data_IF_455144669517
#
_entry.id   IF_455144669517
#
_cell.length_a   1.000
_cell.length_b   1.000
_cell.length_c   1.000
_cell.angle_alpha   90.00
_cell.angle_beta   90.00
_cell.angle_gamma   90.00
#
_symmetry.space_group_name_H-M   'P 1'
#
loop_
_entity.id
_entity.type
_entity.pdbx_description
1 polymer ?
#
# COMPACT_ATOMS: atom_id res chain seq x y z
N UNK A 1 -40.97 -18.51 -12.04
CA UNK A 1 -41.99 -17.31 -11.88
C UNK A 1 -41.28 -16.30 -11.21
N UNK A 2 -41.00 -15.64 -11.34
CA UNK A 2 -39.75 -14.79 -10.22
C UNK A 2 -40.50 -14.12 -9.25
N UNK A 3 -40.47 -14.20 -7.97
CA UNK A 3 -40.91 -13.26 -7.15
C UNK A 3 -39.72 -12.36 -6.84
N UNK A 4 -40.08 -10.84 -7.28
CA UNK A 4 -39.03 -9.55 -7.84
C UNK A 4 -38.89 -9.55 -5.44
N UNK A 5 -37.70 -9.59 -5.33
CA UNK A 5 -36.70 -9.22 -4.58
C UNK A 5 -36.79 -7.33 -4.71
N UNK A 6 -37.71 -6.90 -4.17
CA UNK A 6 -38.14 -5.70 -3.46
C UNK A 6 -37.12 -4.96 -2.79
N UNK A 7 -36.22 -4.68 -3.35
CA UNK A 7 -35.75 -3.30 -2.47
C UNK A 7 -35.76 -2.32 -2.49
N UNK A 8 -35.88 -1.91 -1.24
CA UNK A 8 -36.63 -1.12 -0.34
C UNK A 8 -36.05 0.32 -1.29
N UNK A 9 -37.43 1.14 -1.55
CA UNK A 9 -36.94 2.34 -2.57
C UNK A 9 -35.96 3.35 -1.84
N UNK A 10 -34.94 4.18 -2.12
CA UNK A 10 -34.06 4.85 -1.97
C UNK A 10 -35.01 6.23 -0.95
N UNK A 11 -36.11 6.28 -1.29
CA UNK A 11 -36.71 7.47 -0.75
C UNK A 11 -37.52 7.48 0.82
N UNK A 12 -37.20 5.77 1.33
CA UNK A 12 -37.61 5.91 2.78
C UNK A 12 -36.36 6.70 4.15
N UNK A 13 -35.64 7.02 3.06
CA UNK A 13 -34.75 7.18 4.06
C UNK A 13 -34.72 8.74 4.25
N UNK A 14 -35.67 9.71 3.45
CA UNK A 14 -36.10 11.51 4.26
C UNK A 14 -36.80 11.28 5.52
N UNK A 15 -36.51 10.34 6.50
CA UNK A 15 -37.07 10.18 7.95
C UNK A 15 -35.95 10.66 9.09
N UNK A 16 -34.68 10.79 8.38
CA UNK A 16 -33.61 11.53 9.54
C UNK A 16 -34.47 12.56 11.06
N UNK A 17 -34.89 12.82 11.73
CA UNK A 17 -35.02 14.07 12.33
C UNK A 17 -33.83 14.80 12.25
N UNK A 18 -34.16 15.78 11.88
CA UNK A 18 -33.33 16.93 11.52
C UNK A 18 -32.81 17.98 12.75
N UNK A 19 -32.69 17.19 13.80
CA UNK A 19 -31.60 17.45 14.71
C UNK A 19 -30.16 17.54 14.51
N UNK A 20 -29.62 18.72 14.56
CA UNK A 20 -28.33 19.41 14.29
C UNK A 20 -27.34 18.83 14.84
N UNK A 21 -26.59 17.48 14.53
CA UNK A 21 -25.67 16.53 14.38
C UNK A 21 -24.44 17.27 14.91
N UNK A 22 -24.21 16.59 16.49
CA UNK A 22 -23.15 17.90 16.78
C UNK A 22 -21.83 17.70 16.26
N UNK A 23 -21.12 18.58 15.86
CA UNK A 23 -19.80 18.57 15.28
C UNK A 23 -18.63 18.29 17.04
N UNK A 24 -18.88 17.33 16.81
CA UNK A 24 -17.74 17.42 18.26
C UNK A 24 -16.22 17.58 18.21
N UNK A 25 -15.53 17.83 16.90
CA UNK A 25 -14.44 18.33 16.68
C UNK A 25 -14.68 19.72 16.98
N UNK A 26 -15.26 20.80 16.80
CA UNK A 26 -15.57 21.77 16.92
C UNK A 26 -16.09 22.00 19.01
N UNK A 27 -16.22 21.15 19.96
CA UNK A 27 -16.27 21.36 20.95
C UNK A 27 -14.84 22.26 21.45
N UNK A 28 -15.36 23.34 22.44
CA UNK A 28 -14.52 23.97 23.11
C UNK A 28 -13.64 23.60 24.02
N UNK A 29 -12.30 24.06 23.62
CA UNK A 29 -11.06 23.45 24.35
C UNK A 29 -10.63 24.47 25.38
N UNK A 30 -11.68 25.68 25.63
CA UNK A 30 -11.34 27.17 26.76
C UNK A 30 -10.05 26.98 26.40
N UNK A 31 -9.83 28.64 26.91
CA UNK A 31 -8.89 29.03 27.05
C UNK A 31 -7.79 29.07 28.15
N UNK A 32 -6.54 28.32 27.60
CA UNK A 32 -5.33 28.35 28.85
C UNK A 32 -5.27 29.33 29.79
N UNK A 33 -5.24 30.50 29.47
CA UNK A 33 -4.67 31.56 29.83
C UNK A 33 -6.00 32.34 31.30
N UNK A 34 -7.52 31.81 30.71
CA UNK A 34 -8.33 32.21 31.25
C UNK A 34 -8.06 32.07 32.99
N UNK A 35 -8.22 33.43 33.69
CA UNK A 35 -8.39 32.94 35.48
C UNK A 35 -8.90 31.74 35.96
N UNK A 36 -8.79 31.46 36.85
CA UNK A 36 -9.49 30.39 37.88
C UNK A 36 -10.26 31.03 38.93
N UNK A 37 -11.77 30.98 38.93
CA UNK A 37 -12.76 31.25 39.99
C UNK A 37 -12.88 30.35 40.43
N UNK A 38 -12.20 29.79 41.49
CA UNK A 38 -12.56 29.32 42.98
C UNK A 38 -14.25 28.80 43.07
N UNK A 39 -15.12 29.82 43.22
CA UNK A 39 -16.59 29.63 43.68
C UNK A 39 -16.73 28.52 42.32
N UNK A 40 -16.51 28.60 40.91
CA UNK A 40 -17.04 28.08 39.81
C UNK A 40 -16.77 26.85 40.19
N UNK A 41 -15.57 25.65 40.96
CA UNK A 41 -15.24 24.69 40.61
C UNK A 41 -16.02 23.41 41.42
N UNK A 42 -16.75 23.89 42.44
CA UNK A 42 -17.75 22.99 42.66
C UNK A 42 -18.91 22.87 41.59
N UNK A 43 -19.13 23.77 40.97
CA UNK A 43 -20.18 23.70 39.73
C UNK A 43 -19.26 23.14 38.44
N UNK A 44 -18.40 23.21 38.20
CA UNK A 44 -17.92 22.26 37.25
C UNK A 44 -17.62 20.99 37.88
N UNK A 45 -17.12 20.79 38.97
CA UNK A 45 -17.07 19.35 39.32
C UNK A 45 -18.75 18.69 38.98
N UNK A 46 -19.56 19.33 39.56
CA UNK A 46 -20.91 18.93 39.35
C UNK A 46 -21.84 18.59 37.77
N UNK A 47 -21.16 19.32 37.50
CA UNK A 47 -20.86 19.18 35.74
C UNK A 47 -20.14 18.15 34.89
N UNK A 48 -19.16 17.89 35.46
CA UNK A 48 -18.39 16.63 35.05
C UNK A 48 -19.42 15.11 35.40
N UNK A 49 -19.59 15.29 36.75
CA UNK A 49 -20.45 14.17 37.50
C UNK A 49 -21.76 13.60 36.96
N UNK A 50 -22.60 14.99 36.23
CA UNK A 50 -23.64 14.53 35.19
C UNK A 50 -23.23 13.99 34.07
N UNK A 51 -22.34 14.33 33.48
CA UNK A 51 -22.09 13.71 32.48
C UNK A 51 -21.96 12.40 32.32
N UNK A 52 -20.50 12.13 33.17
CA UNK A 52 -20.40 10.73 33.86
C UNK A 52 -21.60 9.73 34.02
N UNK A 53 -22.77 10.27 34.33
CA UNK A 53 -24.15 9.74 34.37
C UNK A 53 -25.46 9.57 33.05
N UNK A 54 -24.75 10.48 32.43
CA UNK A 54 -26.06 10.58 31.14
C UNK A 54 -25.91 9.33 30.54
N UNK A 55 -26.54 8.57 29.83
CA UNK A 55 -26.96 8.06 29.00
C UNK A 55 -26.28 8.19 26.99
N UNK A 56 -26.79 9.77 27.13
CA UNK A 56 -26.59 10.71 25.76
C UNK A 56 -25.37 10.84 26.08
N UNK A 57 -24.70 10.42 25.13
CA UNK A 57 -23.01 10.82 24.86
C UNK A 57 -22.72 12.24 24.26
N UNK A 58 -24.05 12.65 23.21
CA UNK A 58 -23.55 13.89 23.09
C UNK A 58 -23.53 15.04 23.91
N UNK A 59 -25.15 14.81 24.40
CA UNK A 59 -25.46 15.76 25.56
C UNK A 59 -24.04 15.83 26.99
N UNK A 60 -23.48 14.34 27.51
CA UNK A 60 -22.61 14.37 28.11
C UNK A 60 -21.44 15.11 27.67
N UNK A 61 -20.41 14.94 26.06
CA UNK A 61 -19.69 15.85 25.55
C UNK A 61 -19.87 17.48 25.55
N UNK A 62 -21.70 17.90 25.86
CA UNK A 62 -21.65 19.26 26.05
C UNK A 62 -21.18 19.84 27.02
N UNK A 63 -21.92 19.06 28.09
CA UNK A 63 -22.01 19.51 29.41
C UNK A 63 -20.66 19.23 30.11
N UNK A 64 -19.65 17.76 29.70
CA UNK A 64 -17.94 18.73 30.21
C UNK A 64 -17.59 19.28 29.17
N UNK A 65 -17.55 19.92 28.15
CA UNK A 65 -16.88 21.18 27.47
C UNK A 65 -17.15 21.94 28.32
N UNK A 66 -18.70 22.53 28.88
CA UNK A 66 -19.41 24.05 29.85
C UNK A 66 -17.71 23.83 30.66
N UNK A 67 -17.84 22.76 31.24
CA UNK A 67 -16.82 22.72 32.20
C UNK A 67 -15.04 22.64 32.08
N UNK A 68 -14.47 22.34 30.57
CA UNK A 68 -13.69 22.40 30.20
C UNK A 68 -13.44 23.87 29.98
N UNK A 69 -14.44 25.27 29.37
CA UNK A 69 -14.84 26.39 29.13
C UNK A 69 -13.87 27.14 30.60
N UNK A 70 -14.78 26.54 31.34
CA UNK A 70 -14.37 26.98 33.16
C UNK A 70 -13.02 26.86 33.74
N UNK A 71 -12.90 25.87 33.52
CA UNK A 71 -11.53 25.37 33.96
C UNK A 71 -10.58 24.52 32.87
N UNK A 72 -9.83 25.44 31.97
CA UNK A 72 -9.35 24.62 30.89
C UNK A 72 -8.38 24.42 30.99
N UNK A 73 -7.25 24.22 31.78
CA UNK A 73 -5.97 23.77 32.28
C UNK A 73 -6.22 22.43 33.01
N UNK A 74 -7.58 22.28 33.40
CA UNK A 74 -8.18 21.23 34.62
C UNK A 74 -7.35 19.65 33.88
N UNK A 75 -6.22 18.75 34.02
CA UNK A 75 -6.54 17.38 33.83
C UNK A 75 -7.43 16.23 33.79
N UNK A 76 -8.35 17.41 35.19
CA UNK A 76 -9.37 15.87 35.52
C UNK A 76 -11.00 16.21 34.31
N UNK A 77 -11.38 17.31 33.93
CA UNK A 77 -12.51 17.54 32.72
C UNK A 77 -11.55 16.99 31.38
N UNK A 78 -10.49 17.29 31.12
CA UNK A 78 -9.92 16.85 29.94
C UNK A 78 -9.98 15.72 29.69
N UNK A 79 -9.49 14.49 30.74
CA UNK A 79 -9.51 13.35 31.33
C UNK A 79 -11.04 12.69 30.98
N UNK A 80 -11.71 13.72 31.72
CA UNK A 80 -13.24 13.10 31.63
C UNK A 80 -13.71 13.28 29.89
N UNK A 81 -13.65 14.21 29.63
CA UNK A 81 -14.13 14.29 27.95
C UNK A 81 -13.39 13.29 27.16
N UNK A 82 -12.27 13.23 27.08
CA UNK A 82 -11.22 12.06 26.37
C UNK A 82 -11.68 10.56 26.74
N UNK A 83 -12.23 10.46 28.61
CA UNK A 83 -12.40 8.93 28.56
C UNK A 83 -14.23 8.86 27.97
N UNK A 84 -14.69 9.69 27.75
CA UNK A 84 -16.18 9.63 26.83
C UNK A 84 -15.84 9.59 25.73
N UNK A 85 -15.14 10.44 25.05
CA UNK A 85 -14.74 9.89 23.55
C UNK A 85 -14.14 8.43 23.74
N UNK A 86 -13.41 7.81 24.25
CA UNK A 86 -12.86 6.26 24.43
C UNK A 86 -14.10 5.83 24.13
N UNK A 87 -14.71 5.53 25.15
CA UNK A 87 -16.07 5.00 25.25
C UNK A 87 -17.29 4.66 24.20
N UNK A 88 -17.40 5.80 23.58
CA UNK A 88 -17.66 5.91 22.23
C UNK A 88 -17.29 5.49 21.05
N UNK A 89 -16.01 5.81 20.94
CA UNK A 89 -15.01 5.06 19.83
C UNK A 89 -13.69 6.54 18.72
N UNK A 90 -14.26 7.71 19.43
CA UNK A 90 -13.74 8.87 19.28
C UNK A 90 -12.62 9.05 19.51
N UNK A 91 -11.49 7.63 19.22
CA UNK A 91 -10.09 7.61 19.80
C UNK A 91 -8.91 9.13 19.65
N UNK A 92 -9.64 9.63 18.36
CA UNK A 92 -8.71 10.56 17.29
C UNK A 92 -8.95 11.54 18.64
N UNK A 93 -9.99 11.81 18.95
CA UNK A 93 -10.31 13.03 19.84
C UNK A 93 -10.26 12.55 21.37
N UNK A 94 -10.36 11.57 21.69
CA UNK A 94 -9.76 10.95 23.02
C UNK A 94 -8.18 11.14 23.07
N UNK A 95 -7.55 11.17 22.14
CA UNK A 95 -6.11 11.01 22.25
C UNK A 95 -5.62 12.96 22.45
N UNK A 96 -6.12 13.72 21.32
CA UNK A 96 -6.42 15.40 21.23
C UNK A 96 -6.39 15.53 22.85
N UNK A 97 -7.49 15.45 23.62
CA UNK A 97 -7.87 15.40 25.03
C UNK A 97 -6.95 14.86 26.00
N UNK A 98 -6.20 13.72 25.85
CA UNK A 98 -5.30 13.16 26.78
C UNK A 98 -3.97 14.42 26.33
N UNK A 99 -3.20 14.59 25.41
CA UNK A 99 -2.54 15.14 24.60
C UNK A 99 -2.34 16.76 25.30
N UNK A 100 -3.39 17.40 25.21
CA UNK A 100 -3.78 18.74 26.18
C UNK A 100 -3.91 18.65 27.44
N UNK A 101 -4.58 17.39 28.22
CA UNK A 101 -4.32 17.43 29.62
C UNK A 101 -2.88 17.12 29.98
N UNK A 102 -1.99 16.36 28.87
CA UNK A 102 -0.54 16.29 29.50
C UNK A 102 0.41 17.65 29.63
N UNK A 103 -0.33 18.41 28.25
CA UNK A 103 0.31 20.18 27.86
C UNK A 103 0.31 20.67 29.01
N UNK A 104 -0.98 21.00 29.44
CA UNK A 104 -1.77 21.83 30.37
C UNK A 104 -1.51 21.80 31.89
N UNK A 105 -1.02 20.24 32.25
CA UNK A 105 -0.99 20.46 33.61
C UNK A 105 -0.13 19.14 34.30
N UNK A 106 0.60 18.58 33.13
CA UNK A 106 1.44 17.43 33.33
C UNK A 106 0.94 15.83 33.33
N UNK A 107 2.12 14.98 33.06
CA UNK A 107 1.27 13.79 32.85
C UNK A 107 0.83 13.26 33.89
N UNK A 108 -0.25 12.48 33.96
CA UNK A 108 -0.69 11.84 34.97
C UNK A 108 -1.62 10.44 34.81
N UNK A 109 -1.46 9.61 35.31
CA UNK A 109 -1.50 8.44 35.65
C UNK A 109 -2.72 7.27 34.54
N UNK A 110 -4.32 8.59 35.00
CA UNK A 110 -5.09 8.64 34.11
C UNK A 110 -5.02 8.90 32.68
N UNK A 111 -4.30 9.84 32.56
CA UNK A 111 -4.18 10.66 30.99
C UNK A 111 -3.48 9.98 30.35
N UNK A 112 -2.58 9.11 30.98
CA UNK A 112 -1.51 8.23 30.11
C UNK A 112 -1.83 6.83 30.23
N UNK A 113 -3.23 6.39 31.21
CA UNK A 113 -3.88 5.49 30.95
C UNK A 113 -4.35 5.08 29.34
N UNK A 114 -5.51 5.97 29.67
CA UNK A 114 -6.43 6.71 28.08
C UNK A 114 -5.45 6.73 27.09
N UNK A 115 -4.62 7.55 26.97
CA UNK A 115 -3.62 7.34 25.57
C UNK A 115 -3.16 6.20 25.21
N UNK A 116 -2.79 5.24 26.24
CA UNK A 116 -2.42 4.38 25.64
C UNK A 116 -3.64 3.68 25.60
N UNK A 117 -4.76 3.38 25.67
CA UNK A 117 -5.96 2.35 25.35
C UNK A 117 -6.22 2.75 24.22
N UNK A 118 -6.30 4.21 24.05
CA UNK A 118 -6.74 4.63 22.47
C UNK A 118 -5.50 4.18 21.36
N UNK A 119 -4.58 4.63 21.63
CA UNK A 119 -3.28 3.47 20.75
C UNK A 119 -3.58 2.39 20.15
N UNK A 120 -3.83 1.57 21.72
CA UNK A 120 -3.96 0.09 21.62
C UNK A 120 -4.86 0.08 20.11
N UNK A 121 -5.79 0.54 20.45
CA UNK A 121 -7.20 0.01 19.67
C UNK A 121 -6.65 0.60 17.99
N UNK A 122 -6.17 1.58 18.21
CA UNK A 122 -5.63 2.65 16.72
C UNK A 122 -4.35 1.75 16.59
N UNK A 123 -4.12 0.27 17.00
CA UNK A 123 -2.99 -0.77 16.11
C UNK A 123 -1.87 0.55 16.36
N UNK A 124 -1.88 1.63 17.16
CA UNK A 124 -0.38 2.02 17.34
C UNK A 124 0.53 1.93 18.28
N UNK A 125 0.54 0.23 18.36
CA UNK A 125 1.39 -0.87 19.55
C UNK A 125 2.58 -0.23 20.17
N UNK A 126 3.08 0.37 19.64
CA UNK A 126 4.66 1.18 19.87
C UNK A 126 4.03 2.31 20.92
N UNK A 127 3.53 3.59 20.34
CA UNK A 127 2.73 4.45 21.09
C UNK A 127 2.29 3.88 22.28
N UNK A 128 1.55 3.17 22.34
CA UNK A 128 0.68 2.47 23.34
C UNK A 128 1.36 2.02 24.42
N UNK A 129 2.05 0.71 24.20
CA UNK A 129 3.47 0.41 25.14
C UNK A 129 4.20 1.53 25.71
N UNK A 130 4.49 2.55 25.05
CA UNK A 130 5.01 4.01 25.66
C UNK A 130 4.31 4.90 26.55
N UNK A 131 3.21 4.91 26.41
CA UNK A 131 2.33 5.73 27.30
C UNK A 131 2.08 4.66 28.16
N UNK A 132 1.75 3.25 28.38
CA UNK A 132 1.45 2.13 29.48
C UNK A 132 2.83 2.02 30.50
N UNK A 133 3.91 2.47 29.61
CA UNK A 133 4.99 2.09 30.63
C UNK A 133 5.23 3.64 31.51
N UNK A 134 4.84 4.55 30.71
CA UNK A 134 4.86 6.19 31.96
C UNK A 134 4.04 5.81 32.58
N UNK A 135 2.85 5.23 32.05
CA UNK A 135 1.66 4.77 33.39
C UNK A 135 2.08 4.41 34.61
N UNK A 136 2.76 2.84 34.34
CA UNK A 136 3.28 1.82 35.50
C UNK A 136 4.64 3.12 36.07
N UNK A 137 5.31 3.69 35.78
CA UNK A 137 6.37 4.57 36.61
C UNK A 137 4.90 5.30 37.48
N UNK A 138 4.14 5.79 37.27
CA UNK A 138 3.63 7.05 38.65
C UNK A 138 2.82 5.70 39.51
N UNK A 139 1.78 4.71 39.15
CA UNK A 139 1.42 3.81 39.74
C UNK A 139 1.20 2.53 38.91
N UNK A 140 1.54 1.22 39.86
CA UNK A 140 1.58 0.14 39.28
C UNK A 140 0.25 -0.37 39.22
N UNK A 141 -0.27 -0.88 38.12
CA UNK A 141 -1.49 -1.58 37.96
C UNK A 141 -1.04 -2.63 36.69
N UNK A 142 -1.96 -3.68 37.26
CA UNK A 142 -1.60 -4.99 37.06
C UNK A 142 -2.97 -5.47 35.97
N UNK A 143 -3.71 -4.43 35.49
CA UNK A 143 -4.44 -4.57 34.16
C UNK A 143 -3.30 -3.62 33.08
N UNK A 144 -2.31 -2.96 33.25
CA UNK A 144 -1.93 -2.55 32.33
C UNK A 144 -0.96 -3.04 31.85
N UNK A 145 0.03 -3.92 32.89
CA UNK A 145 0.79 -5.16 32.58
C UNK A 145 0.27 -5.79 31.47
N UNK A 146 -0.70 -6.76 32.33
CA UNK A 146 -1.72 -7.44 31.24
C UNK A 146 -2.10 -6.82 29.57
N UNK A 147 -2.13 -5.95 29.56
CA UNK A 147 -2.09 -5.37 28.24
C UNK A 147 -0.89 -4.98 27.25
N UNK A 148 0.09 -4.77 28.11
CA UNK A 148 1.04 -4.61 27.75
C UNK A 148 1.72 -6.15 26.74
N UNK A 149 1.68 -7.30 27.58
CA UNK A 149 1.73 -8.36 27.11
C UNK A 149 0.49 -8.56 26.03
N UNK A 150 -0.31 -8.48 25.68
CA UNK A 150 -1.63 -8.73 24.75
C UNK A 150 -0.59 -7.96 23.52
N UNK A 151 -0.21 -6.75 23.83
CA UNK A 151 -0.09 -6.45 22.74
C UNK A 151 1.41 -6.88 22.33
N UNK A 152 2.47 -7.23 22.58
CA UNK A 152 3.18 -7.55 22.51
C UNK A 152 3.08 -9.30 21.49
N UNK A 153 2.15 -9.83 21.72
CA UNK A 153 1.69 -11.04 21.21
C UNK A 153 0.83 -10.51 19.93
N UNK A 154 0.11 -9.39 19.65
CA UNK A 154 -0.63 -8.98 18.34
C UNK A 154 0.56 -8.16 17.45
N UNK A 155 1.82 -7.76 18.01
CA UNK A 155 3.37 -6.88 17.77
C UNK A 155 3.39 -9.19 16.76
N UNK A 156 3.71 -9.38 17.39
CA UNK A 156 4.44 -11.19 16.86
C UNK A 156 3.88 -11.74 16.11
N UNK A 157 2.42 -11.46 16.16
CA UNK A 157 1.38 -12.54 15.39
C UNK A 157 1.27 -11.63 14.15
N UNK A 158 1.58 -10.34 13.80
CA UNK A 158 1.54 -9.44 12.63
C UNK A 158 3.35 -9.53 12.05
N UNK A 159 4.69 -9.57 12.78
CA UNK A 159 5.40 -9.93 12.26
C UNK A 159 5.51 -11.53 11.66
N UNK A 160 4.88 -12.42 12.12
CA UNK A 160 5.17 -13.62 11.44
C UNK A 160 3.94 -13.98 10.57
N UNK A 161 2.95 -12.77 10.50
CA UNK A 161 2.21 -13.21 9.26
C UNK A 161 3.00 -12.42 8.29
N UNK A 162 3.14 -11.01 8.32
CA UNK A 162 4.30 -10.32 7.10
C UNK A 162 5.42 -11.67 6.57
N UNK A 163 5.83 -11.80 7.35
CA UNK A 163 7.41 -13.02 7.49
C UNK A 163 6.84 -14.22 5.99
N UNK A 164 5.42 -14.37 6.66
CA UNK A 164 5.08 -15.60 5.80
C UNK A 164 4.49 -15.50 4.47
N UNK A 165 3.60 -14.21 4.32
CA UNK A 165 3.70 -13.21 3.15
C UNK A 165 4.77 -12.96 2.40
N UNK A 166 6.12 -12.76 2.81
CA UNK A 166 6.86 -11.86 1.74
C UNK A 166 7.98 -13.53 1.64
N UNK A 167 8.25 -14.40 2.43
CA UNK A 167 8.04 -16.06 1.33
C UNK A 167 7.41 -16.44 0.63
N UNK A 168 6.01 -17.01 1.04
CA UNK A 168 4.94 -17.37 -0.02
C UNK A 168 4.92 -16.38 -1.30
N UNK A 169 5.60 -15.02 -1.39
CA UNK A 169 5.50 -14.31 -2.22
C UNK A 169 6.87 -14.73 -3.00
N UNK A 170 7.99 -14.73 -2.39
CA UNK A 170 9.21 -15.05 -3.29
C UNK A 170 9.53 -16.14 -3.91
N UNK A 171 8.52 -17.30 -2.81
CA UNK A 171 8.70 -19.05 -3.71
C UNK A 171 7.94 -18.84 -5.11
N UNK A 172 6.50 -17.71 -4.87
CA UNK A 172 5.79 -17.70 -5.96
C UNK A 172 6.78 -17.08 -7.30
N UNK A 173 7.40 -16.20 -6.78
CA UNK A 173 8.40 -15.39 -8.35
C UNK A 173 9.34 -16.23 -8.73
N UNK A 174 10.32 -16.95 -7.56
CA UNK A 174 11.16 -17.99 -8.17
C UNK A 174 10.66 -19.26 -8.92
N UNK A 175 9.45 -19.71 -8.88
CA UNK A 175 8.74 -20.75 -9.41
C UNK A 175 7.90 -19.84 -10.90
N UNK A 176 7.80 -18.36 -11.14
CA UNK A 176 7.40 -18.29 -12.27
C UNK A 176 8.50 -17.83 -12.82
N UNK A 177 10.11 -17.43 -12.40
CA UNK A 177 11.49 -17.37 -13.57
C UNK A 177 11.88 -18.41 -13.88
N UNK A 178 11.64 -19.57 -13.09
CA UNK A 178 11.71 -20.78 -13.11
C UNK A 178 11.20 -21.60 -14.41
N UNK A 179 10.10 -21.18 -14.55
CA UNK A 179 8.62 -21.97 -15.01
C UNK A 179 8.99 -20.93 -16.83
N UNK A 180 9.49 -20.21 -16.93
CA UNK A 180 9.96 -19.14 -17.84
C UNK A 180 10.97 -19.20 -18.57
N UNK A 181 11.91 -19.37 -17.77
CA UNK A 181 13.77 -20.22 -17.99
C UNK A 181 13.18 -21.69 -18.50
N UNK A 182 12.53 -22.64 -18.00
CA UNK A 182 11.89 -23.79 -18.51
C UNK A 182 11.41 -23.84 -19.97
N UNK A 183 10.38 -23.03 -20.00
CA UNK A 183 9.67 -22.37 -21.01
C UNK A 183 10.41 -21.69 -22.02
N UNK A 184 11.47 -21.38 -21.92
CA UNK A 184 12.40 -20.58 -23.14
C UNK A 184 13.33 -21.39 -23.54
N UNK A 185 14.14 -22.08 -22.50
CA UNK A 185 14.88 -23.24 -22.54
C UNK A 185 14.37 -24.70 -23.89
N UNK A 186 13.38 -25.21 -23.62
CA UNK A 186 12.29 -25.99 -24.27
C UNK A 186 11.88 -25.16 -25.88
N UNK A 187 11.21 -24.12 -25.73
CA UNK A 187 11.66 -23.21 -26.78
C UNK A 187 12.91 -23.62 -27.71
N UNK A 188 13.84 -23.27 -27.21
CA UNK A 188 15.28 -22.79 -27.86
C UNK A 188 15.71 -24.62 -28.34
N UNK A 189 15.36 -25.38 -27.80
CA UNK A 189 15.28 -26.75 -28.07
C UNK A 189 14.69 -27.40 -29.28
N UNK A 190 13.51 -26.74 -29.52
CA UNK A 190 12.64 -27.22 -30.35
C UNK A 190 12.54 -26.35 -31.83
N UNK A 191 13.19 -25.53 -31.15
CA UNK A 191 13.95 -23.93 -32.22
C UNK A 191 15.40 -24.95 -33.11
N UNK A 192 16.17 -25.72 -32.18
CA UNK A 192 17.40 -25.80 -32.64
C UNK A 192 17.04 -27.63 -33.63
N UNK A 193 15.70 -28.35 -32.51
CA UNK A 193 15.81 -29.24 -33.76
C UNK A 193 14.95 -29.27 -35.15
N UNK A 194 14.36 -28.19 -35.03
CA UNK A 194 13.25 -27.67 -36.42
C UNK A 194 14.68 -26.87 -37.31
N UNK A 195 15.55 -26.37 -36.82
CA UNK A 195 16.80 -25.87 -37.60
C UNK A 195 17.35 -26.80 -38.59
N UNK A 196 17.70 -27.65 -37.39
CA UNK A 196 18.37 -29.25 -37.83
C UNK A 196 17.87 -30.14 -39.06
N UNK A 197 16.69 -29.97 -38.75
CA UNK A 197 15.64 -30.60 -40.08
C UNK A 197 15.63 -30.30 -41.04
N UNK A 198 15.42 -28.79 -41.09
CA UNK A 198 15.15 -28.09 -42.18
C UNK A 198 16.56 -27.83 -43.16
N UNK A 199 17.62 -28.07 -42.17
CA UNK A 199 19.10 -26.86 -42.49
C UNK A 199 19.82 -27.72 -42.80
N UNK A 200 19.84 -29.42 -41.87
CA UNK A 200 21.14 -29.92 -41.92
C UNK A 200 22.19 -30.06 -40.78
N UNK A 201 23.02 -30.43 -40.39
CA UNK A 201 24.00 -30.23 -39.58
C UNK A 201 25.00 -28.92 -39.70
N UNK A 202 24.64 -27.92 -40.83
CA UNK A 202 25.75 -27.01 -41.25
C UNK A 202 25.77 -26.09 -39.89
N UNK A 203 26.95 -25.92 -39.55
CA UNK A 203 27.43 -24.84 -38.48
C UNK A 203 27.09 -23.74 -38.36
N UNK A 204 27.29 -22.99 -39.96
CA UNK A 204 25.88 -21.69 -39.87
C UNK A 204 25.25 -21.36 -39.44
N UNK A 205 24.06 -22.46 -38.87
CA UNK A 205 23.17 -22.50 -38.15
C UNK A 205 22.94 -22.98 -36.94
N UNK A 206 24.06 -23.15 -36.42
CA UNK A 206 24.65 -23.28 -35.23
C UNK A 206 25.32 -22.36 -33.85
N UNK A 207 25.11 -21.00 -35.09
CA UNK A 207 25.77 -19.70 -34.64
C UNK A 207 24.99 -18.82 -34.00
N UNK A 208 25.22 -18.01 -32.50
CA UNK A 208 24.18 -17.30 -32.03
C UNK A 208 23.88 -16.27 -32.88
N UNK A 209 24.36 -15.59 -33.65
CA UNK A 209 23.81 -15.05 -34.81
C UNK A 209 22.50 -15.67 -35.51
N UNK A 210 22.29 -16.61 -36.22
CA UNK A 210 21.41 -17.33 -36.74
C UNK A 210 20.42 -17.34 -36.00
N UNK A 211 20.34 -17.95 -34.41
CA UNK A 211 19.63 -18.60 -33.61
C UNK A 211 18.77 -17.21 -33.07
N UNK A 212 19.61 -16.19 -33.03
CA UNK A 212 18.50 -14.61 -32.21
C UNK A 212 18.15 -14.15 -33.51
N UNK A 213 18.49 -14.67 -34.87
CA UNK A 213 17.50 -13.67 -35.41
C UNK A 213 16.19 -15.18 -36.11
N UNK A 214 16.25 -16.27 -36.08
CA UNK A 214 15.13 -17.05 -35.86
C UNK A 214 13.93 -17.01 -34.66
N UNK A 215 14.80 -16.51 -33.76
CA UNK A 215 13.92 -16.60 -32.34
C UNK A 215 13.38 -15.36 -32.34
N UNK A 216 13.83 -13.78 -33.20
CA UNK A 216 13.27 -12.94 -33.44
C UNK A 216 11.94 -12.87 -34.37
N UNK A 217 12.19 -13.55 -35.17
CA UNK A 217 11.28 -13.94 -36.48
C UNK A 217 9.93 -14.39 -36.29
N UNK A 218 9.98 -15.54 -34.94
CA UNK A 218 9.16 -16.39 -34.29
C UNK A 218 8.18 -15.82 -33.45
N UNK A 219 9.20 -14.96 -32.46
CA UNK A 219 8.47 -13.63 -30.94
C UNK A 219 8.22 -12.58 -31.72
N UNK A 220 8.26 -12.13 -32.27
CA UNK A 220 7.68 -10.79 -33.31
C UNK A 220 7.07 -10.00 -32.37
N UNK A 221 6.69 -8.97 -31.78
CA UNK A 221 5.59 -8.36 -30.80
C UNK A 221 5.84 -7.13 -32.01
N UNK A 222 4.37 -6.39 -32.20
CA UNK A 222 3.88 -5.32 -32.79
C UNK A 222 4.36 -4.29 -32.92
N UNK A 223 5.13 -3.66 -31.53
CA UNK A 223 6.12 -2.61 -31.80
C UNK A 223 7.26 -3.24 -31.79
N UNK A 224 7.81 -4.43 -31.98
CA UNK A 224 9.21 -4.97 -32.39
C UNK A 224 9.25 -4.86 -34.02
N UNK A 225 7.94 -5.10 -34.19
CA UNK A 225 7.90 -4.68 -36.08
C UNK A 225 7.80 -3.54 -36.72
N UNK A 226 7.34 -2.57 -35.96
CA UNK A 226 6.96 -0.98 -35.93
C UNK A 226 7.83 -0.53 -36.09
N UNK A 227 9.41 -0.85 -35.31
CA UNK A 227 10.31 -0.10 -34.79
C UNK A 227 11.49 -0.84 -36.38
N UNK A 228 11.00 -1.97 -36.87
CA UNK A 228 11.95 -2.43 -38.28
C UNK A 228 11.36 -1.67 -39.27
N UNK A 229 10.08 -1.84 -39.20
CA UNK A 229 9.55 -0.55 -40.09
C UNK A 229 9.84 0.76 -40.48
N UNK A 230 10.17 1.50 -39.40
CA UNK A 230 10.95 2.56 -39.07
C UNK A 230 12.23 3.38 -39.51
N UNK A 231 12.83 2.05 -39.83
CA UNK A 231 14.68 2.14 -39.81
C UNK A 231 14.96 2.27 -41.79
N UNK A 232 15.33 3.70 -41.23
CA UNK A 232 15.65 3.66 -42.37
C UNK A 232 16.63 3.18 -43.54
N UNK A 233 17.29 2.66 -42.91
CA UNK A 233 18.40 1.66 -43.60
C UNK A 233 17.93 0.74 -44.10
N UNK A 234 17.12 0.18 -43.09
CA UNK A 234 16.37 -0.89 -44.10
C UNK A 234 15.40 -0.64 -44.83
N UNK A 235 14.51 0.56 -45.11
CA UNK A 235 14.10 1.09 -46.16
C UNK A 235 14.60 1.42 -47.16
N UNK A 236 15.93 1.78 -47.46
CA UNK A 236 16.77 1.92 -48.45
C UNK A 236 17.01 0.55 -48.80
N UNK A 237 17.64 0.01 -47.91
CA UNK A 237 18.12 -1.57 -48.45
C UNK A 237 16.92 -2.37 -49.12
N UNK A 238 15.38 -2.28 -48.86
CA UNK A 238 14.48 -3.33 -49.19
C UNK A 238 14.15 -2.67 -50.11
N UNK A 239 14.26 -1.41 -50.49
CA UNK A 239 13.87 -0.72 -51.55
C UNK A 239 15.21 -0.95 -53.25
N UNK A 240 16.20 -1.77 -52.61
CA UNK A 240 16.80 -2.06 -53.35
C UNK A 240 16.76 -4.06 -54.23
N UNK A 241 16.58 -4.02 -55.65
CA UNK A 241 15.87 -5.35 -55.92
C UNK A 241 17.23 -6.53 -55.90
N UNK A 242 18.73 -5.95 -55.69
CA UNK A 242 19.93 -6.96 -55.45
C UNK A 242 20.03 -7.25 -54.12
N UNK A 243 19.64 -6.10 -52.79
CA UNK A 243 19.65 -6.42 -51.69
C UNK A 243 18.49 -7.54 -51.38
N UNK A 244 17.10 -7.23 -51.43
CA UNK A 244 16.06 -8.69 -51.23
C UNK A 244 16.81 -9.80 -52.03
N UNK A 245 17.28 -9.72 -53.44
CA UNK A 245 17.66 -11.63 -53.86
C UNK A 245 19.04 -11.64 -53.24
N UNK A 246 20.12 -11.04 -52.24
CA UNK A 246 21.18 -11.01 -51.66
C UNK A 246 20.58 -12.07 -49.99
N UNK A 247 19.53 -11.26 -49.85
CA UNK A 247 18.74 -11.40 -48.45
C UNK A 247 17.69 -12.99 -48.10
N UNK A 248 17.28 -13.22 -49.92
CA UNK A 248 16.67 -14.29 -50.14
C UNK A 248 17.73 -15.20 -50.32
N UNK A 249 18.58 -15.04 -50.55
CA UNK A 249 19.89 -15.66 -50.96
C UNK A 249 20.01 -16.39 -49.42
N UNK A 250 20.43 -15.51 -48.85
CA UNK A 250 20.80 -15.37 -47.35
C UNK A 250 19.71 -16.06 -46.38
N UNK A 251 18.64 -15.79 -46.62
CA UNK A 251 17.49 -16.88 -45.81
C UNK A 251 17.07 -18.51 -46.68
N UNK A 252 17.57 -18.66 -47.57
CA UNK A 252 17.21 -19.53 -48.51
C UNK A 252 18.73 -20.14 -48.00
N UNK A 253 19.78 -19.62 -47.74
CA UNK A 253 21.57 -20.75 -47.45
C UNK A 253 22.15 -19.27 -47.01
N UNK A 254 22.08 -19.34 -45.12
CA UNK A 254 22.54 -18.36 -44.26
C UNK A 254 24.28 -18.57 -44.24
N UNK A 255 24.29 -19.44 -44.88
CA UNK A 255 25.97 -19.97 -45.15
C UNK A 255 26.52 -18.62 -46.41
N UNK A 256 25.40 -18.21 -47.61
CA UNK A 256 25.84 -16.99 -48.55
C UNK A 256 25.95 -15.69 -47.80
N UNK A 257 25.57 -15.71 -46.65
CA UNK A 257 26.41 -14.09 -46.17
C UNK A 257 27.33 -13.95 -45.93
N UNK A 258 28.45 -15.19 -45.69
CA UNK A 258 29.64 -15.28 -46.16
C UNK A 258 29.89 -14.71 -47.56
N UNK A 259 29.83 -15.15 -48.25
CA UNK A 259 29.89 -14.45 -49.78
C UNK A 259 29.49 -12.97 -49.57
N UNK A 260 28.99 -12.40 -49.26
CA UNK A 260 28.04 -11.10 -49.14
C UNK A 260 29.16 -10.10 -48.00
N UNK A 261 30.20 -11.22 -47.27
CA UNK A 261 31.10 -10.09 -46.73
C UNK A 261 31.54 -8.82 -46.60
N UNK A 262 32.30 -9.11 -48.26
CA UNK A 262 32.53 -7.81 -48.88
C UNK A 262 31.97 -6.82 -49.45
N UNK A 263 30.23 -7.13 -49.68
CA UNK A 263 29.55 -5.65 -49.55
C UNK A 263 29.15 -5.35 -48.03
N UNK A 264 29.70 -4.25 -48.03
CA UNK A 264 29.66 -2.87 -47.21
C UNK A 264 27.98 -2.50 -47.29
N UNK A 265 27.52 -2.45 -47.98
CA UNK A 265 25.94 -1.89 -48.41
C UNK A 265 25.08 -3.07 -47.32
N UNK A 266 24.91 -4.44 -47.98
CA UNK A 266 24.57 -5.48 -47.77
C UNK A 266 24.69 -5.86 -46.05
N UNK A 267 25.80 -5.57 -45.73
CA UNK A 267 26.56 -5.90 -43.99
C UNK A 267 25.99 -5.27 -43.39
N UNK A 268 25.96 -3.54 -43.71
CA UNK A 268 25.69 -2.69 -43.14
C UNK A 268 24.19 -2.65 -42.80
N UNK A 269 23.10 -2.89 -43.73
CA UNK A 269 21.67 -2.98 -43.24
C UNK A 269 21.85 -4.58 -42.63
N UNK A 270 22.22 -5.62 -42.88
CA UNK A 270 22.13 -6.80 -42.31
C UNK A 270 22.60 -6.37 -41.10
N UNK A 271 23.56 -6.27 -40.69
CA UNK A 271 23.86 -6.02 -39.16
C UNK A 271 23.06 -4.78 -38.30
N UNK A 272 22.37 -3.96 -38.84
CA UNK A 272 21.24 -2.59 -38.43
C UNK A 272 19.73 -3.97 -37.99
N UNK A 273 19.19 -5.02 -39.10
CA UNK A 273 18.23 -5.99 -39.20
C UNK A 273 18.81 -6.47 -37.40
N UNK A 274 20.05 -7.16 -37.23
CA UNK A 274 20.68 -8.00 -36.12
C UNK A 274 20.67 -6.87 -34.95
N UNK A 275 20.92 -5.73 -35.27
CA UNK A 275 20.81 -4.82 -33.96
C UNK A 275 19.54 -4.65 -33.02
N UNK A 276 18.65 -4.88 -33.96
CA UNK A 276 17.11 -4.23 -33.19
C UNK A 276 16.56 -5.17 -32.51
N UNK A 277 17.44 -6.90 -32.40
CA UNK A 277 16.94 -8.15 -31.76
C UNK A 277 17.35 -8.53 -31.21
N UNK A 278 18.43 -7.20 -30.18
CA UNK A 278 19.26 -7.06 -28.72
C UNK A 278 17.98 -6.99 -27.58
#
# INVERSE_FOLDING_TARGET
>A
MSDSDSMPELEDLAGLPDTPVLDRRQLPIGDPSKTFDEALLNSALEMRQQALQMQDVDQALVKISTAIEMFPASAIFLNTRAQLFLQDGDFQLALRDCALSIERAGPSFKSLKLMGKCNDILMEYGQAIACFKQALQLENDEEITEIIKIIYGKIKRQDDKQRAFEEAYAEKKQATEEAERTREKSNQEKMNEEVKRNYGDNPVYQTPLFQNLFKAANNMDDKQAEKLSQNQILQQALSDPEFELKLQEVARDPSAAAKYSSDKGFMAAFSQILGQFK
#
